data_IF_143414357087
#
_entry.id   IF_143414357087
#
_cell.length_a   1.000
_cell.length_b   1.000
_cell.length_c   1.000
_cell.angle_alpha   90.00
_cell.angle_beta   90.00
_cell.angle_gamma   90.00
#
_symmetry.space_group_name_H-M   'P 1'
#
loop_
_entity.id
_entity.type
_entity.pdbx_description
1 polymer ?
#
# COMPACT_ATOMS: atom_id res chain seq x y z
N UNK A 1 15.93 -1.66 31.78
CA UNK A 1 16.97 -0.94 30.80
C UNK A 1 16.80 -0.97 29.55
N UNK A 2 17.23 -0.19 28.80
CA UNK A 2 17.69 -0.38 27.15
C UNK A 2 19.07 -1.30 27.21
N UNK A 3 20.08 -0.70 28.10
CA UNK A 3 21.24 -1.80 27.99
C UNK A 3 21.11 -3.51 28.91
N UNK A 4 20.39 -3.67 29.42
CA UNK A 4 19.23 -5.48 30.36
C UNK A 4 19.24 -5.61 28.71
N UNK A 5 18.20 -4.93 27.91
CA UNK A 5 17.57 -5.45 26.89
C UNK A 5 18.65 -5.49 25.81
N UNK A 6 19.49 -4.19 25.49
CA UNK A 6 20.71 -4.83 24.62
C UNK A 6 21.51 -5.85 24.94
N UNK A 7 21.75 -6.29 26.33
CA UNK A 7 23.00 -7.52 26.60
C UNK A 7 22.04 -8.82 26.48
N UNK A 8 20.61 -8.83 26.34
CA UNK A 8 20.04 -10.09 26.32
C UNK A 8 19.87 -10.30 24.92
N UNK A 9 19.38 -9.21 24.07
CA UNK A 9 19.40 -9.63 22.93
C UNK A 9 21.00 -10.10 21.91
N UNK A 10 21.78 -9.65 22.53
CA UNK A 10 22.87 -9.81 21.83
C UNK A 10 23.75 -11.19 22.54
N UNK A 11 23.69 -11.39 23.14
CA UNK A 11 23.38 -12.75 24.01
C UNK A 11 22.68 -13.88 23.21
N UNK A 12 21.55 -13.94 22.70
CA UNK A 12 20.84 -14.57 21.72
C UNK A 12 20.85 -13.93 20.60
N UNK A 13 22.16 -13.32 19.67
CA UNK A 13 22.52 -13.37 18.37
C UNK A 13 21.34 -12.56 17.76
N UNK A 14 20.65 -12.18 18.44
CA UNK A 14 19.44 -10.92 17.57
C UNK A 14 20.32 -9.56 17.29
N UNK A 15 20.77 -9.95 15.91
CA UNK A 15 21.37 -8.53 15.56
C UNK A 15 20.63 -7.28 15.26
N UNK A 16 19.10 -7.79 14.91
CA UNK A 16 18.53 -6.91 14.42
C UNK A 16 17.69 -6.12 15.25
N UNK A 17 17.59 -6.62 16.32
CA UNK A 17 17.04 -6.22 17.69
C UNK A 17 17.96 -5.37 18.61
N UNK A 18 19.42 -5.85 18.30
CA UNK A 18 20.52 -4.96 19.14
C UNK A 18 20.59 -3.82 17.71
N UNK A 19 20.93 -3.43 17.34
CA UNK A 19 21.08 -2.34 15.78
C UNK A 19 19.73 -1.52 16.01
N UNK A 20 18.58 -2.40 16.39
CA UNK A 20 17.16 -0.94 16.78
C UNK A 20 17.70 -0.26 18.30
N UNK A 21 17.59 -0.98 18.75
CA UNK A 21 18.26 -0.32 20.21
C UNK A 21 19.10 0.80 20.27
N UNK A 22 20.29 0.34 19.25
CA UNK A 22 20.88 1.26 19.21
C UNK A 22 20.60 2.89 18.77
N UNK A 23 19.94 2.69 17.93
CA UNK A 23 18.61 4.11 17.57
C UNK A 23 18.04 4.71 18.24
N UNK A 24 17.53 4.10 19.39
CA UNK A 24 16.31 4.39 20.03
C UNK A 24 17.02 5.43 21.09
N UNK A 25 16.45 6.22 21.48
CA UNK A 25 16.82 7.61 21.83
C UNK A 25 16.39 7.42 23.66
N UNK A 26 15.68 6.10 23.64
CA UNK A 26 15.07 5.91 25.19
C UNK A 26 16.25 5.45 26.10
N UNK A 27 15.92 5.54 27.40
CA UNK A 27 16.93 4.59 28.52
C UNK A 27 16.45 3.83 28.79
N UNK A 28 14.79 3.86 28.64
CA UNK A 28 13.97 2.44 28.82
C UNK A 28 13.14 1.88 27.66
N UNK A 29 13.00 0.89 27.49
CA UNK A 29 12.32 -0.10 26.60
C UNK A 29 11.40 -1.33 27.45
N UNK A 30 10.07 -1.63 26.48
CA UNK A 30 9.16 -2.32 27.10
C UNK A 30 9.28 -3.49 26.60
N UNK A 31 9.54 -5.12 27.39
CA UNK A 31 9.87 -6.00 26.77
C UNK A 31 8.70 -7.24 27.08
N UNK A 32 7.96 -7.50 26.30
CA UNK A 32 7.29 -8.72 26.30
C UNK A 32 8.18 -10.53 26.69
N UNK A 33 7.39 -10.70 27.78
CA UNK A 33 8.34 -12.16 28.29
C UNK A 33 7.05 -13.70 28.25
N UNK A 34 7.20 -14.12 27.38
CA UNK A 34 6.98 -15.61 26.96
C UNK A 34 7.80 -16.90 27.59
N UNK A 35 7.63 -17.51 28.92
CA UNK A 35 8.45 -18.37 29.28
C UNK A 35 9.54 -17.70 29.86
N UNK A 36 11.24 -18.29 29.18
CA UNK A 36 12.12 -17.88 29.29
C UNK A 36 12.51 -16.56 28.05
N UNK A 37 11.84 -16.39 27.06
CA UNK A 37 11.93 -15.53 25.94
C UNK A 37 11.73 -14.28 26.10
N UNK A 38 12.41 -13.30 25.89
CA UNK A 38 12.62 -11.85 26.03
C UNK A 38 12.10 -11.23 24.44
N UNK A 39 11.15 -10.40 24.30
CA UNK A 39 10.70 -9.60 23.01
C UNK A 39 11.10 -8.61 22.84
N UNK A 40 11.24 -7.59 21.63
CA UNK A 40 10.57 -6.12 22.04
C UNK A 40 9.69 -6.12 20.58
N UNK A 41 8.83 -5.50 20.78
CA UNK A 41 7.33 -5.36 20.23
C UNK A 41 6.96 -3.34 20.13
N UNK A 42 6.52 -3.20 19.39
CA UNK A 42 5.91 -1.76 19.06
C UNK A 42 4.80 -1.72 19.61
N UNK A 43 3.99 -2.74 19.57
CA UNK A 43 2.18 -2.85 19.69
C UNK A 43 2.67 -3.17 21.14
N UNK A 44 0.77 -3.05 21.51
CA UNK A 44 0.28 -3.37 23.38
C UNK A 44 0.13 -5.18 22.57
N UNK A 45 0.60 -6.12 23.24
CA UNK A 45 0.00 -7.43 23.07
C UNK A 45 -0.70 -7.77 24.49
N UNK A 46 -1.45 -8.62 24.65
CA UNK A 46 -1.99 -9.35 25.49
C UNK A 46 -1.46 -9.70 26.86
N UNK A 47 -1.92 -9.76 27.82
CA UNK A 47 -1.26 -10.12 29.29
C UNK A 47 -0.70 -11.66 29.14
N UNK A 48 -1.90 -12.54 28.17
CA UNK A 48 -1.66 -13.54 28.62
C UNK A 48 -1.83 -14.91 27.16
N UNK A 49 -1.24 -15.46 26.42
CA UNK A 49 -1.59 -16.29 25.61
C UNK A 49 -2.91 -16.96 25.52
N UNK A 50 -3.83 -16.99 26.51
CA UNK A 50 -4.94 -17.42 26.24
C UNK A 50 -6.31 -17.20 25.32
N UNK A 51 -5.65 -15.69 25.37
CA UNK A 51 -6.48 -15.26 24.22
C UNK A 51 -6.27 -15.86 22.97
N UNK A 52 -5.58 -16.06 22.66
CA UNK A 52 -5.47 -16.95 20.84
C UNK A 52 -5.92 -18.55 21.25
N UNK A 53 -7.48 -18.36 21.24
CA UNK A 53 -8.16 -19.40 21.08
C UNK A 53 -8.51 -20.12 19.84
N UNK A 54 -7.58 -19.32 18.57
CA UNK A 54 -7.99 -20.34 17.04
C UNK A 54 -7.54 -19.59 16.77
N UNK A 55 -6.52 -20.46 15.85
CA UNK A 55 -5.59 -19.96 15.02
C UNK A 55 -5.21 -21.13 13.39
N UNK A 56 -4.30 -20.71 12.38
CA UNK A 56 -4.23 -21.90 11.73
C UNK A 56 -3.04 -21.49 10.83
N UNK A 57 -2.41 -22.67 10.08
CA UNK A 57 -0.89 -22.74 9.75
C UNK A 57 -1.15 -23.25 8.50
N UNK A 58 -0.76 -22.55 7.07
CA UNK A 58 -0.72 -22.94 6.17
C UNK A 58 0.74 -22.72 5.58
N UNK A 59 1.13 -23.59 4.87
CA UNK A 59 2.03 -23.99 4.26
C UNK A 59 2.47 -23.58 2.97
N UNK A 60 2.90 -22.96 2.21
CA UNK A 60 3.05 -22.63 0.86
C UNK A 60 3.95 -23.22 0.10
N UNK A 61 5.07 -22.35 0.12
CA UNK A 61 6.27 -23.10 -0.32
C UNK A 61 7.63 -22.36 -0.09
N UNK A 62 8.73 -22.51 -0.44
CA UNK A 62 10.50 -22.03 -0.04
C UNK A 62 10.14 -21.44 1.23
N UNK A 63 9.77 -22.19 2.02
CA UNK A 63 10.03 -22.19 3.35
C UNK A 63 8.81 -20.64 3.92
N UNK A 64 7.69 -20.53 3.04
CA UNK A 64 7.05 -19.59 3.01
C UNK A 64 5.71 -20.33 4.25
N UNK A 65 4.96 -19.67 4.51
CA UNK A 65 4.11 -20.08 5.57
C UNK A 65 2.53 -18.97 5.84
N UNK A 66 1.86 -19.04 5.62
CA UNK A 66 0.12 -18.65 6.17
C UNK A 66 0.07 -18.46 7.39
N UNK A 67 0.17 -17.73 8.37
CA UNK A 67 -0.22 -17.47 9.84
C UNK A 67 -2.36 -17.09 9.37
N UNK A 68 -3.06 -18.02 9.87
CA UNK A 68 -4.58 -17.83 9.68
C UNK A 68 -4.97 -17.18 11.31
N UNK A 69 -5.74 -15.76 11.48
CA UNK A 69 -6.41 -15.64 12.56
C UNK A 69 -7.84 -15.02 12.32
N UNK A 70 -8.29 -14.94 13.48
CA UNK A 70 -10.06 -14.41 13.64
C UNK A 70 -9.56 -12.83 13.51
N UNK A 71 -10.40 -12.23 12.55
CA UNK A 71 -10.04 -10.90 12.39
C UNK A 71 -11.64 -10.12 12.41
N UNK A 72 -11.85 -9.15 13.34
CA UNK A 72 -13.18 -8.11 12.98
C UNK A 72 -13.95 -8.10 11.41
N UNK A 73 -12.94 -7.74 10.69
CA UNK A 73 -13.74 -7.34 9.12
C UNK A 73 -14.49 -8.78 8.85
N UNK A 74 -14.43 -9.80 9.33
CA UNK A 74 -14.85 -11.42 9.38
C UNK A 74 -16.14 -11.97 10.41
N UNK A 75 -16.52 -11.16 11.31
CA UNK A 75 -16.84 -11.74 12.73
C UNK A 75 -16.19 -12.68 13.53
N UNK A 76 -14.90 -12.43 12.99
CA UNK A 76 -13.83 -13.10 14.61
C UNK A 76 -14.01 -14.76 14.14
N UNK A 77 -13.81 -14.87 12.73
CA UNK A 77 -13.61 -15.99 11.87
C UNK A 77 -12.70 -16.05 11.58
N UNK A 78 -11.77 -17.58 11.33
CA UNK A 78 -10.95 -18.08 10.30
C UNK A 78 -11.51 -18.12 8.71
N UNK A 79 -11.14 -16.86 8.06
CA UNK A 79 -11.29 -17.25 6.45
C UNK A 79 -10.47 -17.97 6.24
N UNK A 80 -10.90 -19.04 5.09
CA UNK A 80 -10.30 -20.01 4.26
C UNK A 80 -9.12 -18.62 3.91
N UNK A 81 -7.99 -19.05 3.26
CA UNK A 81 -7.35 -19.17 2.45
C UNK A 81 -6.95 -18.98 1.08
N UNK A 82 -7.02 -17.97 0.73
CA UNK A 82 -6.80 -17.73 -0.68
C UNK A 82 -6.13 -17.12 -1.46
N UNK A 83 -4.62 -18.13 -2.01
CA UNK A 83 -3.16 -17.61 -2.49
C UNK A 83 -3.34 -16.28 -3.77
N UNK A 84 -3.09 -15.14 -3.33
CA UNK A 84 -3.14 -14.21 -4.35
C UNK A 84 -1.72 -14.49 -4.68
N UNK A 85 -1.16 -14.90 -5.50
CA UNK A 85 0.48 -15.50 -6.75
C UNK A 85 0.55 -14.18 -7.27
N UNK A 86 0.29 -13.05 -7.40
CA UNK A 86 0.66 -11.63 -7.91
C UNK A 86 0.97 -10.93 -6.68
N UNK A 87 0.51 -10.92 -5.75
CA UNK A 87 0.50 -10.24 -4.14
C UNK A 87 2.27 -10.41 -3.98
N UNK A 88 1.81 -12.03 -3.49
CA UNK A 88 3.28 -12.84 -3.06
C UNK A 88 4.26 -12.24 -4.28
N UNK A 89 4.14 -12.67 -5.72
CA UNK A 89 5.40 -12.36 -6.46
C UNK A 89 5.93 -10.48 -6.12
N UNK A 90 5.21 -9.90 -5.90
CA UNK A 90 5.65 -8.12 -5.45
C UNK A 90 5.90 -8.26 -4.03
N UNK A 91 5.74 -8.95 -2.77
CA UNK A 91 6.48 -9.20 -2.26
C UNK A 91 8.01 -9.29 -2.03
N UNK A 92 7.99 -10.89 -3.01
CA UNK A 92 9.87 -11.31 -3.07
C UNK A 92 10.45 -10.09 -4.11
N UNK A 93 9.72 -9.79 -5.15
CA UNK A 93 10.62 -8.27 -5.68
C UNK A 93 10.94 -7.41 -4.67
N UNK A 94 10.24 -7.03 -3.75
CA UNK A 94 10.56 -5.44 -2.58
C UNK A 94 10.98 -6.10 -1.92
N UNK A 95 11.32 -7.43 -1.15
CA UNK A 95 12.85 -8.38 -0.64
C UNK A 95 13.78 -8.36 -1.63
N UNK A 96 13.89 -8.61 -2.66
CA UNK A 96 15.05 -8.06 -3.71
C UNK A 96 15.06 -6.90 -3.83
N UNK A 97 14.97 -5.96 -3.72
CA UNK A 97 15.20 -4.32 -4.13
C UNK A 97 15.57 -4.34 -2.50
N UNK A 98 15.18 -4.76 -1.65
CA UNK A 98 15.60 -4.83 -0.49
C UNK A 98 17.04 -5.01 -0.37
N UNK A 99 17.60 -6.42 -0.44
CA UNK A 99 18.65 -7.40 -1.03
C UNK A 99 19.86 -6.25 -2.18
N UNK A 100 19.25 -5.46 -3.13
CA UNK A 100 19.95 -5.28 -3.78
C UNK A 100 20.27 -3.67 -3.39
N UNK A 101 19.61 -3.06 -2.54
CA UNK A 101 19.89 -1.91 -1.74
C UNK A 101 20.62 -1.78 -0.69
N UNK A 102 20.69 -3.13 0.20
CA UNK A 102 21.30 -3.23 1.11
C UNK A 102 20.87 -2.86 2.52
N UNK A 103 19.77 -2.84 2.39
CA UNK A 103 18.55 -2.67 3.27
C UNK A 103 17.42 -3.72 3.62
N UNK A 104 17.84 -4.62 4.50
CA UNK A 104 17.03 -5.65 4.75
C UNK A 104 16.08 -5.55 5.88
N UNK A 105 16.91 -4.37 6.73
CA UNK A 105 16.48 -4.21 8.17
C UNK A 105 15.95 -2.92 8.19
N UNK A 106 15.06 -2.66 9.10
CA UNK A 106 14.96 -1.23 10.15
C UNK A 106 16.18 -0.55 10.76
N UNK A 107 17.64 -1.73 10.66
CA UNK A 107 18.62 -1.25 11.56
C UNK A 107 19.55 -0.87 10.28
N UNK A 108 19.57 -1.73 9.10
CA UNK A 108 19.98 -1.09 8.11
C UNK A 108 19.74 0.35 7.70
N UNK A 109 18.44 0.60 7.15
CA UNK A 109 18.15 1.60 7.12
C UNK A 109 18.11 3.08 8.08
N UNK A 110 17.99 2.39 9.40
CA UNK A 110 18.62 3.75 10.55
C UNK A 110 20.28 4.22 10.18
N UNK A 111 21.44 2.63 9.89
CA UNK A 111 22.56 2.93 9.39
C UNK A 111 22.54 4.22 8.39
N UNK A 112 22.05 4.01 7.12
CA UNK A 112 21.94 4.74 6.21
C UNK A 112 21.42 6.56 6.50
N UNK A 113 20.52 6.13 7.03
CA UNK A 113 19.98 7.63 7.40
C UNK A 113 21.00 8.58 8.14
N UNK A 114 21.10 7.60 9.34
CA UNK A 114 22.14 8.66 10.56
C UNK A 114 23.65 8.48 9.64
N UNK A 115 23.95 8.21 8.44
CA UNK A 115 24.76 8.33 7.37
C UNK A 115 24.77 9.62 6.29
N UNK A 116 25.69 10.22 5.52
CA UNK A 116 25.28 10.99 4.05
C UNK A 116 25.11 10.27 3.22
N UNK A 117 25.11 9.23 3.05
CA UNK A 117 24.33 8.19 2.12
C UNK A 117 22.79 8.26 1.54
N UNK A 118 21.96 8.98 2.59
CA UNK A 118 20.65 9.05 2.49
C UNK A 118 20.33 9.58 1.15
N UNK A 119 20.44 10.29 0.78
CA UNK A 119 20.11 11.09 -0.70
C UNK A 119 20.45 9.64 -1.74
N UNK A 120 21.67 9.20 -1.70
CA UNK A 120 21.87 8.03 -2.92
C UNK A 120 21.03 6.45 -2.51
N UNK A 121 20.14 6.25 -1.45
CA UNK A 121 19.33 5.63 -1.46
C UNK A 121 18.21 5.98 -1.95
N UNK A 122 17.54 7.48 -1.32
CA UNK A 122 16.13 7.81 -1.93
C UNK A 122 16.33 7.89 -3.57
N UNK A 123 17.73 8.00 -4.52
CA UNK A 123 17.87 8.45 -5.50
C UNK A 123 17.47 6.62 -6.45
N UNK A 124 18.31 5.77 -5.46
CA UNK A 124 18.33 4.47 -6.36
C UNK A 124 17.23 3.93 -6.15
N UNK A 125 16.07 4.38 -4.96
CA UNK A 125 14.84 2.94 -5.13
C UNK A 125 13.49 4.18 -5.77
N UNK A 126 13.74 5.77 -6.29
CA UNK A 126 13.58 5.95 -7.54
C UNK A 126 13.27 5.41 -8.99
N UNK A 127 14.75 5.17 -9.03
CA UNK A 127 15.01 4.79 -9.92
C UNK A 127 14.80 3.38 -10.36
N UNK A 128 14.64 2.62 -9.40
CA UNK A 128 14.16 1.68 -9.59
C UNK A 128 12.87 1.20 -9.62
N UNK A 129 12.17 1.96 -9.10
CA UNK A 129 10.40 2.27 -9.17
C UNK A 129 10.19 2.91 -10.98
N UNK A 130 11.07 4.21 -11.37
CA UNK A 130 11.14 4.77 -12.45
C UNK A 130 11.30 3.58 -13.76
N UNK A 131 12.03 2.43 -13.36
CA UNK A 131 12.45 1.92 -14.51
C UNK A 131 11.44 0.69 -14.74
N UNK A 132 10.97 0.60 -13.95
CA UNK A 132 9.62 -0.76 -13.60
C UNK A 132 8.25 0.05 -14.01
N UNK A 133 8.28 1.46 -13.93
CA UNK A 133 7.11 2.07 -14.46
C UNK A 133 6.67 2.55 -15.76
N UNK A 134 8.42 2.51 -16.30
CA UNK A 134 8.99 2.84 -18.28
C UNK A 134 8.57 1.40 -18.44
N UNK A 135 8.93 0.35 -18.12
CA UNK A 135 8.77 -0.85 -18.82
C UNK A 135 7.46 -1.26 -18.77
N UNK A 136 6.43 -1.26 -17.89
CA UNK A 136 4.78 -1.46 -17.84
C UNK A 136 4.34 -0.70 -19.19
N UNK A 137 5.10 0.86 -19.29
CA UNK A 137 4.32 1.94 -19.90
C UNK A 137 4.67 1.94 -21.70
N UNK A 138 6.14 0.97 -21.79
CA UNK A 138 7.07 0.54 -22.85
C UNK A 138 5.75 -0.67 -23.74
N UNK A 139 5.11 -1.64 -22.45
CA UNK A 139 4.54 -2.96 -22.65
C UNK A 139 3.06 -2.15 -23.60
N UNK A 140 2.55 -1.74 -22.65
CA UNK A 140 1.38 -1.06 -22.96
C UNK A 140 1.44 -0.15 -24.62
N UNK A 141 2.58 0.65 -24.38
CA UNK A 141 2.63 1.32 -25.73
C UNK A 141 2.39 0.06 -27.38
N UNK A 142 3.24 -1.05 -26.85
CA UNK A 142 3.16 -1.76 -27.85
C UNK A 142 1.76 -2.59 -28.32
N UNK A 143 0.94 -2.92 -27.43
CA UNK A 143 -0.58 -3.17 -27.36
C UNK A 143 -1.40 -1.88 -27.33
N UNK A 144 -0.97 -1.19 -27.52
CA UNK A 144 -2.24 0.36 -27.37
C UNK A 144 -2.92 0.29 -28.68
N UNK A 145 -3.17 -0.62 -29.39
CA UNK A 145 -4.13 -1.02 -30.50
C UNK A 145 -5.22 -1.94 -29.46
N UNK A 146 -5.01 -2.38 -28.40
CA UNK A 146 -5.71 -3.72 -27.45
C UNK A 146 -6.35 -2.83 -26.34
N UNK A 147 -5.39 -2.31 -25.70
CA UNK A 147 -5.18 -1.62 -24.11
C UNK A 147 -5.92 -0.13 -24.29
N UNK A 148 -7.08 -0.12 -23.92
CA UNK A 148 -7.68 1.35 -23.90
C UNK A 148 -8.22 1.85 -22.85
N UNK A 149 -7.79 1.24 -21.41
CA UNK A 149 -7.81 1.75 -20.07
C UNK A 149 -7.30 1.19 -19.41
N UNK A 150 -6.53 1.77 -18.63
CA UNK A 150 -5.48 1.36 -17.16
C UNK A 150 -5.84 2.17 -16.20
N UNK A 151 -6.36 0.91 -15.12
CA UNK A 151 -6.75 1.32 -13.84
C UNK A 151 -5.79 1.03 -13.01
N UNK A 152 -5.36 2.51 -12.27
CA UNK A 152 -4.62 2.29 -11.28
C UNK A 152 -5.28 2.29 -9.94
N UNK A 153 -5.11 1.20 -8.79
CA UNK A 153 -5.95 0.99 -7.89
C UNK A 153 -4.52 1.06 -6.50
N UNK A 154 -5.11 1.66 -5.89
CA UNK A 154 -4.19 1.58 -4.37
C UNK A 154 -4.95 2.26 -2.57
N UNK A 155 -4.31 1.91 -1.66
CA UNK A 155 -4.69 2.27 -0.41
C UNK A 155 -4.92 4.53 -0.53
N UNK A 156 -5.70 4.79 0.69
CA UNK A 156 -5.71 5.96 0.66
C UNK A 156 -3.67 6.21 1.03
N UNK A 157 -3.24 7.15 0.58
CA UNK A 157 -2.05 8.15 0.36
C UNK A 157 -0.94 7.06 -0.28
N UNK A 158 -1.25 6.01 -0.74
CA UNK A 158 -0.23 5.25 -1.29
C UNK A 158 0.61 6.05 -2.30
N UNK A 159 0.42 6.89 -2.87
CA UNK A 159 1.01 8.13 -4.13
C UNK A 159 0.15 7.33 -5.43
N UNK A 160 -0.80 7.29 -5.19
CA UNK A 160 -1.92 6.83 -6.71
C UNK A 160 -1.54 7.95 -7.70
N UNK A 161 -1.97 9.36 -7.19
CA UNK A 161 -1.61 10.17 -8.55
C UNK A 161 -0.23 10.46 -8.56
N UNK A 162 0.06 10.55 -7.97
CA UNK A 162 2.10 10.82 -8.34
C UNK A 162 2.24 9.73 -9.29
N UNK A 163 1.71 8.56 -9.01
CA UNK A 163 2.23 7.46 -10.06
C UNK A 163 1.48 7.67 -11.14
N UNK A 164 0.11 7.64 -11.41
CA UNK A 164 -0.34 8.53 -12.76
C UNK A 164 0.05 9.46 -13.25
N UNK A 165 0.07 10.46 -12.49
CA UNK A 165 1.15 11.47 -13.00
C UNK A 165 2.20 11.31 -13.96
N UNK A 166 3.49 10.20 -13.36
CA UNK A 166 4.48 10.01 -13.42
C UNK A 166 4.59 8.77 -15.12
N UNK A 167 3.30 8.21 -15.20
CA UNK A 167 2.99 6.89 -15.38
C UNK A 167 2.44 7.12 -16.93
N UNK A 168 1.71 8.64 -17.04
CA UNK A 168 1.39 9.26 -18.45
C UNK A 168 1.94 10.18 -19.05
N UNK A 169 2.98 10.65 -18.26
CA UNK A 169 4.19 10.90 -18.94
C UNK A 169 5.31 10.04 -19.46
N UNK A 170 5.28 8.57 -19.19
CA UNK A 170 6.01 7.64 -19.80
C UNK A 170 5.36 7.36 -21.16
N UNK A 171 4.10 7.37 -21.06
CA UNK A 171 2.61 6.88 -22.01
C UNK A 171 3.29 8.38 -23.16
N UNK A 172 2.97 9.27 -22.79
CA UNK A 172 3.48 10.47 -23.76
C UNK A 172 5.03 10.93 -24.44
N UNK A 173 5.81 10.15 -23.84
CA UNK A 173 6.58 9.84 -24.28
C UNK A 173 7.24 8.97 -25.40
N UNK A 174 6.51 7.59 -25.39
CA UNK A 174 6.27 6.87 -26.13
C UNK A 174 5.24 7.10 -27.26
N UNK A 175 4.76 8.33 -27.34
CA UNK A 175 3.86 9.12 -28.37
C UNK A 175 2.03 8.61 -28.09
N UNK A 176 1.76 8.30 -27.09
CA UNK A 176 0.36 8.13 -26.81
C UNK A 176 -0.33 9.18 -26.31
N UNK A 177 -1.45 9.50 -26.15
CA UNK A 177 -1.82 10.67 -25.22
C UNK A 177 -2.89 10.11 -24.27
N UNK A 178 -2.92 9.66 -23.56
CA UNK A 178 -3.47 9.14 -22.20
C UNK A 178 -4.25 10.47 -21.32
N UNK A 179 -6.10 10.05 -21.29
CA UNK A 179 -6.25 10.76 -20.57
C UNK A 179 -6.28 10.39 -19.06
N UNK A 180 -6.28 11.51 -18.28
CA UNK A 180 -6.36 10.82 -16.75
C UNK A 180 -7.49 11.52 -16.11
N UNK A 181 -8.15 10.21 -15.53
CA UNK A 181 -9.81 10.34 -14.84
C UNK A 181 -9.49 9.93 -13.60
N UNK A 182 -10.46 10.57 -12.76
CA UNK A 182 -10.12 10.29 -10.95
C UNK A 182 -11.41 9.60 -10.31
N UNK A 183 -11.26 8.65 -10.33
CA UNK A 183 -12.69 8.14 -9.78
C UNK A 183 -13.31 8.88 -8.74
N UNK A 184 -12.64 9.78 -7.64
CA UNK A 184 -13.43 10.57 -6.58
C UNK A 184 -14.15 11.73 -7.34
N UNK A 185 -14.41 12.11 -8.61
CA UNK A 185 -15.00 13.17 -9.48
C UNK A 185 -16.27 12.48 -9.44
N UNK A 186 -16.38 10.99 -9.18
CA UNK A 186 -17.97 10.38 -9.70
C UNK A 186 -18.71 10.12 -8.63
N UNK A 187 -18.20 10.67 -7.19
CA UNK A 187 -18.63 10.83 -6.08
C UNK A 187 -20.14 11.31 -6.31
N UNK A 188 -21.48 10.35 -5.85
CA UNK A 188 -22.68 11.16 -5.40
C UNK A 188 -22.63 12.40 -4.64
N UNK A 189 -23.71 13.81 -4.92
CA UNK A 189 -23.91 14.82 -3.96
C UNK A 189 -24.12 14.27 -2.78
N UNK A 190 -23.10 15.19 -1.79
CA UNK A 190 -23.47 14.65 -0.51
C UNK A 190 -24.77 14.27 0.15
N UNK A 191 -26.10 14.37 -0.18
CA UNK A 191 -27.17 14.10 -0.08
C UNK A 191 -27.84 12.83 -0.59
N UNK A 192 -27.04 11.91 -1.40
CA UNK A 192 -27.39 11.01 -2.31
C UNK A 192 -26.55 9.78 -1.90
N UNK A 193 -25.42 10.44 -0.72
CA UNK A 193 -23.85 9.60 -0.02
C UNK A 193 -24.76 8.60 0.51
N UNK A 194 -24.35 6.96 0.95
CA UNK A 194 -24.93 6.22 2.02
C UNK A 194 -24.51 6.81 3.12
N UNK A 195 -24.84 6.30 4.56
CA UNK A 195 -24.42 6.90 5.57
C UNK A 195 -23.69 5.19 6.37
N UNK A 196 -23.07 5.30 7.21
CA UNK A 196 -22.66 4.50 8.22
C UNK A 196 -23.52 4.08 9.00
N UNK A 197 -23.80 3.13 10.27
CA UNK A 197 -24.35 2.96 11.64
C UNK A 197 -24.19 4.26 12.15
N UNK A 198 -22.83 4.64 12.14
CA UNK A 198 -23.03 6.11 13.06
C UNK A 198 -23.36 6.98 12.64
N UNK A 199 -24.07 7.56 11.42
CA UNK A 199 -24.52 8.91 10.58
C UNK A 199 -23.04 8.96 10.22
N UNK A 200 -22.30 9.26 10.33
CA UNK A 200 -21.49 9.88 8.95
C UNK A 200 -21.45 9.47 7.57
N UNK A 201 -21.22 10.17 6.84
CA UNK A 201 -20.86 9.93 5.32
C UNK A 201 -20.05 8.20 4.82
N UNK A 202 -21.02 7.56 4.28
CA UNK A 202 -19.75 6.60 3.78
C UNK A 202 -19.25 6.86 2.58
N UNK A 203 -17.36 7.37 2.16
CA UNK A 203 -17.24 7.25 0.88
C UNK A 203 -16.57 5.79 0.20
N UNK A 204 -16.59 5.12 1.20
CA UNK A 204 -15.74 3.62 1.15
C UNK A 204 -16.40 3.15 0.20
N UNK A 205 -17.57 2.60 0.41
CA UNK A 205 -18.57 2.07 -0.39
C UNK A 205 -18.77 1.99 -2.02
N UNK A 206 -19.07 1.55 -2.78
CA UNK A 206 -19.48 1.24 -4.14
C UNK A 206 -20.33 2.04 -4.26
N UNK A 207 -21.45 1.72 -3.90
CA UNK A 207 -22.62 2.87 -3.58
C UNK A 207 -22.87 4.42 -3.81
N UNK A 208 -21.54 5.14 -2.87
CA UNK A 208 -21.19 6.46 -2.86
C UNK A 208 -20.85 6.90 -4.37
N UNK A 209 -20.24 6.19 -5.24
CA UNK A 209 -20.15 6.40 -6.60
C UNK A 209 -21.17 6.36 -7.92
N UNK A 210 -21.21 7.13 -8.62
CA UNK A 210 -22.32 7.73 -9.47
C UNK A 210 -21.97 6.49 -11.16
N UNK A 211 -21.84 4.99 -10.53
CA UNK A 211 -21.32 4.69 -11.64
C UNK A 211 -22.56 4.56 -13.07
N UNK A 212 -23.52 5.32 -12.72
CA UNK A 212 -23.81 4.94 -13.74
C UNK A 212 -23.25 6.32 -15.35
N UNK A 213 -23.52 7.19 -14.11
CA UNK A 213 -22.25 8.31 -14.71
C UNK A 213 -21.20 8.28 -15.31
N UNK A 214 -20.19 7.48 -14.45
CA UNK A 214 -19.32 6.71 -15.06
C UNK A 214 -19.06 5.92 -16.00
N UNK A 215 -19.72 5.02 -16.13
CA UNK A 215 -19.85 4.07 -16.95
C UNK A 215 -20.39 4.65 -18.38
N UNK A 216 -20.91 5.81 -18.41
CA UNK A 216 -21.73 6.80 -19.59
C UNK A 216 -20.39 7.69 -20.27
N UNK A 217 -19.70 8.18 -19.12
CA UNK A 217 -18.61 9.06 -19.56
C UNK A 217 -17.34 8.12 -20.26
N UNK A 218 -17.20 7.11 -19.45
CA UNK A 218 -15.79 6.13 -20.24
C UNK A 218 -16.78 5.20 -21.83
N UNK A 219 -17.38 5.21 -21.62
CA UNK A 219 -18.64 4.64 -22.92
C UNK A 219 -18.43 5.70 -23.91
N UNK A 220 -18.90 7.38 -24.09
CA UNK A 220 -18.88 8.40 -24.46
C UNK A 220 -17.44 8.29 -24.94
N UNK A 221 -16.40 8.53 -24.65
CA UNK A 221 -15.11 8.95 -24.49
C UNK A 221 -14.60 7.34 -25.37
N UNK A 222 -14.53 6.14 -25.29
CA UNK A 222 -14.03 4.86 -25.87
C UNK A 222 -14.84 5.11 -27.28
N UNK A 223 -15.94 5.85 -27.87
CA UNK A 223 -16.42 5.99 -28.94
C UNK A 223 -16.15 7.35 -29.60
N UNK A 224 -15.10 8.21 -28.95
CA UNK A 224 -14.53 9.52 -29.00
C UNK A 224 -14.92 10.94 -29.58
N UNK A 225 -16.65 10.40 -28.67
CA UNK A 225 -17.46 11.56 -28.31
C UNK A 225 -16.12 12.65 -27.21
N UNK A 226 -16.61 13.87 -27.66
CA UNK A 226 -16.56 15.58 -26.55
C UNK A 226 -17.50 14.72 -24.95
N UNK A 227 -16.83 14.75 -24.02
CA UNK A 227 -17.29 14.41 -22.77
C UNK A 227 -17.38 15.91 -21.74
N UNK A 228 -18.44 15.98 -21.22
CA UNK A 228 -17.90 17.11 -20.14
C UNK A 228 -17.62 16.30 -18.72
N UNK A 229 -16.44 16.51 -18.36
CA UNK A 229 -16.10 15.82 -17.16
C UNK A 229 -16.61 16.23 -15.71
N UNK A 230 -17.19 15.57 -14.71
CA UNK A 230 -17.49 15.97 -13.69
C UNK A 230 -16.29 16.33 -12.91
N UNK A 231 -16.53 17.45 -11.78
CA UNK A 231 -15.68 17.64 -10.81
C UNK A 231 -16.27 17.64 -9.48
N UNK A 232 -16.14 16.93 -8.72
CA UNK A 232 -16.52 16.56 -7.36
C UNK A 232 -16.12 17.83 -5.92
N UNK A 233 -16.53 18.60 -5.59
CA UNK A 233 -16.31 19.30 -4.69
C UNK A 233 -16.16 19.17 -3.13
N UNK A 234 -15.18 18.15 -2.28
CA UNK A 234 -15.16 17.90 -1.41
C UNK A 234 -15.74 18.75 0.04
N UNK A 235 -15.63 19.77 -0.14
CA UNK A 235 -16.37 20.97 0.60
C UNK A 235 -17.43 21.54 0.54
N UNK A 236 -18.35 21.69 -1.15
CA UNK A 236 -19.61 21.55 -1.08
C UNK A 236 -20.30 20.81 -0.70
N UNK A 237 -19.87 19.12 -1.31
CA UNK A 237 -20.51 17.82 -1.69
C UNK A 237 -21.39 17.90 -3.14
N UNK A 238 -20.84 18.72 -4.00
CA UNK A 238 -21.94 19.09 -4.97
C UNK A 238 -20.93 18.79 -6.46
N UNK A 239 -21.42 18.57 -7.28
CA UNK A 239 -21.23 17.71 -8.54
C UNK A 239 -21.06 18.93 -9.37
N UNK A 240 -19.96 19.18 -9.95
CA UNK A 240 -19.80 20.36 -11.03
C UNK A 240 -19.28 19.94 -12.50
N UNK A 241 -19.62 20.22 -13.45
CA UNK A 241 -19.22 19.78 -14.67
C UNK A 241 -18.66 21.19 -15.53
N UNK A 242 -17.00 21.18 -15.69
CA UNK A 242 -16.54 22.53 -15.65
C UNK A 242 -15.96 22.10 -16.96
N UNK A 243 -14.95 20.93 -16.83
CA UNK A 243 -14.02 20.67 -18.64
C UNK A 243 -14.32 19.71 -19.34
N UNK A 244 -14.06 19.97 -20.61
CA UNK A 244 -14.49 19.01 -21.72
C UNK A 244 -13.29 18.50 -22.07
N UNK A 245 -13.39 16.66 -22.28
CA UNK A 245 -12.80 16.19 -22.34
C UNK A 245 -12.88 15.15 -24.02
#
# INVERSE_FOLDING_TARGET
>A
LKTEAFEYFKKHNDEDKVGLLEYLPNTYVHLYKIGNIYNYILSKMPAETSCLNEFGLEYLDDDEFVIKYPTVYINDKIKEYEHHKKLFEVFRETKEWGKLMNIRTSTDLNKVVSSSKINDLIRMSETLQSNKLLDHAKDIAKHSDKIKIILIAGPSSSGKTTTCNKFAMYLRSLGLSPKMISMDNFFKERVDTPRKENGEYDFECLEALDLKLFNKVISDLMNGKEVKMPEFNFLTGEKEFKKKM
#
